data_IF_246709381889
#
_entry.id   IF_246709381889
#
_cell.length_a   1.000
_cell.length_b   1.000
_cell.length_c   1.000
_cell.angle_alpha   90.00
_cell.angle_beta   90.00
_cell.angle_gamma   90.00
#
_symmetry.space_group_name_H-M   'P 1'
#
loop_
_entity.id
_entity.type
_entity.pdbx_description
1 polymer ?
#
# COMPACT_ATOMS: atom_id res chain seq x y z
N UNK A 1 12.63 -10.62 18.40
CA UNK A 1 11.76 -9.91 18.04
C UNK A 1 12.07 -10.07 16.17
N UNK A 2 11.53 -10.47 15.10
CA UNK A 2 11.77 -9.70 13.88
C UNK A 2 11.26 -8.71 14.11
N UNK A 3 12.49 -7.33 12.91
CA UNK A 3 11.91 -6.03 13.07
C UNK A 3 10.74 -6.40 12.25
N UNK A 4 9.80 -5.64 11.82
CA UNK A 4 8.82 -5.23 10.80
C UNK A 4 9.22 -4.96 9.38
N UNK A 5 9.95 -3.57 9.66
CA UNK A 5 10.95 -3.17 8.38
C UNK A 5 11.82 -4.45 7.68
N UNK A 6 12.13 -5.46 8.04
CA UNK A 6 12.79 -5.99 7.17
C UNK A 6 11.78 -7.68 6.90
N UNK A 7 10.54 -7.20 7.42
CA UNK A 7 9.13 -8.29 6.79
C UNK A 7 8.70 -7.66 5.50
N UNK A 8 8.60 -6.18 5.81
CA UNK A 8 7.80 -5.96 4.79
C UNK A 8 8.68 -4.65 3.75
N UNK A 9 10.08 -5.09 3.14
CA UNK A 9 10.55 -4.45 2.35
C UNK A 9 10.21 -4.74 0.88
N UNK A 10 9.89 -3.57 0.25
CA UNK A 10 10.94 -1.80 0.64
C UNK A 10 9.88 -1.43 1.61
N UNK A 11 8.70 -1.28 1.83
CA UNK A 11 7.85 -0.52 2.80
C UNK A 11 8.25 0.18 3.78
N UNK A 12 8.57 1.11 4.44
CA UNK A 12 8.85 1.66 6.23
C UNK A 12 7.59 1.71 6.78
N UNK A 13 7.66 1.03 7.89
CA UNK A 13 7.18 1.43 9.15
C UNK A 13 7.75 2.40 9.95
N UNK A 14 6.36 3.29 10.16
CA UNK A 14 7.26 4.84 11.00
C UNK A 14 6.15 4.76 12.45
N UNK A 15 6.66 4.37 13.76
CA UNK A 15 5.48 4.50 14.80
C UNK A 15 6.26 5.69 14.94
N UNK A 16 5.01 6.94 15.67
CA UNK A 16 4.89 7.54 16.84
C UNK A 16 4.49 7.46 18.15
N UNK A 17 4.11 8.47 19.13
CA UNK A 17 3.74 7.89 19.73
C UNK A 17 2.15 8.15 20.12
N UNK A 18 1.37 8.12 19.39
CA UNK A 18 0.11 7.93 19.21
C UNK A 18 -0.78 7.41 17.61
N UNK A 19 0.30 7.65 16.81
CA UNK A 19 -0.16 7.01 15.33
C UNK A 19 1.23 6.26 14.74
N UNK A 20 1.13 5.82 13.45
CA UNK A 20 2.05 5.15 13.25
C UNK A 20 1.60 5.92 11.33
N UNK A 21 2.60 5.29 10.70
CA UNK A 21 2.74 5.57 9.48
C UNK A 21 3.63 4.54 8.02
N UNK A 22 2.66 4.11 7.19
CA UNK A 22 3.61 2.51 6.32
C UNK A 22 3.60 3.50 5.37
N UNK A 23 5.23 3.67 4.68
CA UNK A 23 5.37 4.70 3.36
C UNK A 23 6.17 3.78 2.67
N UNK A 24 6.03 4.16 1.17
CA UNK A 24 6.83 3.57 0.06
C UNK A 24 7.68 4.53 -0.25
N UNK A 25 8.48 5.09 -0.88
CA UNK A 25 9.69 6.05 -2.08
C UNK A 25 9.31 5.10 -3.14
N UNK A 26 8.43 5.70 -4.19
CA UNK A 26 7.80 5.13 -5.55
C UNK A 26 9.07 5.16 -6.64
N UNK A 27 8.92 4.32 -7.26
CA UNK A 27 10.17 3.90 -8.21
C UNK A 27 9.74 2.62 -8.82
N UNK A 28 11.05 1.61 -8.55
CA UNK A 28 11.03 0.40 -9.10
C UNK A 28 9.88 -0.49 -8.80
N UNK A 29 9.83 -1.00 -6.93
CA UNK A 29 9.05 -1.62 -7.05
C UNK A 29 7.76 -1.53 -7.69
N UNK A 30 7.16 -3.13 -8.08
CA UNK A 30 5.95 -3.63 -8.76
C UNK A 30 5.81 -2.58 -10.25
N UNK A 31 6.79 -1.84 -10.75
CA UNK A 31 6.87 -0.82 -11.74
C UNK A 31 6.21 -1.96 -12.60
N UNK A 32 6.70 -3.01 -13.06
CA UNK A 32 5.60 -3.61 -14.44
C UNK A 32 4.11 -4.21 -14.02
N UNK A 33 3.70 -4.06 -12.84
CA UNK A 33 2.46 -3.94 -12.69
C UNK A 33 1.67 -2.87 -12.90
N UNK A 34 2.21 -1.65 -12.58
CA UNK A 34 1.56 -0.24 -13.01
C UNK A 34 1.79 -0.13 -14.69
N UNK A 35 2.69 -0.12 -15.59
CA UNK A 35 3.08 -0.41 -16.81
C UNK A 35 2.03 -1.27 -17.52
N UNK A 36 1.31 -1.84 -17.04
CA UNK A 36 0.01 -2.43 -17.42
C UNK A 36 -1.22 -1.46 -17.82
N UNK A 37 -1.25 -0.61 -17.21
CA UNK A 37 -2.52 0.26 -17.31
C UNK A 37 -1.84 1.61 -17.54
N UNK A 38 -0.45 2.16 -18.19
CA UNK A 38 -0.17 2.80 -18.41
C UNK A 38 -0.68 3.54 -19.59
N UNK A 39 -1.23 3.37 -20.66
CA UNK A 39 -2.35 3.73 -21.17
C UNK A 39 -3.32 4.07 -20.93
N UNK A 40 -3.82 3.80 -19.71
CA UNK A 40 -5.00 4.80 -18.84
C UNK A 40 -4.55 5.76 -18.21
N UNK A 41 -3.48 6.00 -18.03
CA UNK A 41 -2.56 6.93 -17.38
C UNK A 41 -1.83 6.97 -15.39
N UNK A 42 -1.92 5.59 -15.49
CA UNK A 42 -1.30 4.98 -14.29
C UNK A 42 0.76 5.14 -14.28
N UNK A 43 0.95 5.61 -13.34
CA UNK A 43 2.52 6.26 -13.99
C UNK A 43 3.10 5.33 -12.14
N UNK A 44 2.51 4.59 -11.59
CA UNK A 44 3.52 3.71 -10.45
C UNK A 44 4.00 5.21 -9.55
N UNK A 45 3.22 6.04 -9.42
CA UNK A 45 3.00 7.28 -8.54
C UNK A 45 2.45 6.95 -7.21
N UNK A 46 3.01 7.45 -6.11
CA UNK A 46 2.01 7.86 -5.19
C UNK A 46 0.68 7.50 -4.59
N UNK A 47 0.27 8.43 -5.89
CA UNK A 47 -1.34 8.07 -5.88
C UNK A 47 -1.97 6.89 -6.43
N UNK A 48 -1.49 6.32 -7.33
CA UNK A 48 -1.63 4.95 -8.33
C UNK A 48 -1.29 4.21 -7.35
N UNK A 49 -0.37 3.66 -6.17
CA UNK A 49 -0.18 3.11 -5.29
C UNK A 49 -1.33 3.36 -3.92
N UNK A 50 -1.79 4.42 -3.79
CA UNK A 50 -3.12 4.94 -3.00
C UNK A 50 -3.97 4.22 -3.43
N UNK A 51 -4.73 4.44 -4.86
CA UNK A 51 -5.96 3.75 -5.47
C UNK A 51 -5.97 2.45 -5.49
N UNK A 52 -4.19 1.55 -5.46
CA UNK A 52 -3.98 0.14 -5.42
C UNK A 52 -4.81 -0.46 -3.83
N UNK A 53 -3.65 0.20 -3.00
CA UNK A 53 -3.70 -0.07 -1.71
C UNK A 53 -5.81 0.23 -1.12
N UNK A 54 -5.89 1.03 -1.49
CA UNK A 54 -7.63 1.29 -1.39
C UNK A 54 -8.48 0.33 -1.77
N UNK A 55 -8.08 -0.64 -3.03
CA UNK A 55 -8.76 -1.62 -3.10
C UNK A 55 -8.52 -2.76 -2.76
N UNK A 56 -7.24 -3.18 -1.84
CA UNK A 56 -6.70 -4.31 -1.44
C UNK A 56 -7.51 -3.83 0.24
N UNK A 57 -7.16 -2.65 0.78
CA UNK A 57 -8.51 -1.97 2.08
C UNK A 57 -9.42 -2.77 1.88
N UNK A 58 -10.42 -2.61 0.72
CA UNK A 58 -11.50 -2.57 0.63
C UNK A 58 -11.90 -4.42 0.31
N UNK A 59 -11.55 -4.98 -0.50
CA UNK A 59 -11.73 -6.60 -0.58
C UNK A 59 -10.72 -7.49 0.47
N UNK A 60 -9.58 -7.10 0.36
CA UNK A 60 -9.05 -8.11 1.42
C UNK A 60 -9.12 -8.22 3.09
N UNK A 61 -9.29 -6.78 3.58
CA UNK A 61 -9.45 -6.72 4.41
C UNK A 61 -10.21 -5.51 4.85
N UNK A 62 -11.50 -5.69 4.81
CA UNK A 62 -12.33 -5.02 4.89
C UNK A 62 -12.78 -4.39 6.21
N UNK A 63 -12.34 -5.09 7.24
CA UNK A 63 -12.43 -5.07 9.24
C UNK A 63 -11.17 -3.85 9.54
N UNK A 64 -10.72 -3.26 8.31
CA UNK A 64 -9.31 -2.37 8.93
C UNK A 64 -9.70 -1.02 7.98
N UNK A 65 -10.87 -0.68 7.46
CA UNK A 65 -11.15 0.09 6.64
C UNK A 65 -11.12 1.63 7.74
N UNK A 66 -12.25 1.65 8.90
CA UNK A 66 -12.10 2.39 9.86
C UNK A 66 -11.05 3.03 10.33
N UNK A 67 -9.91 1.77 10.63
CA UNK A 67 -8.84 2.17 10.80
C UNK A 67 -7.71 2.92 10.47
N UNK A 68 -7.42 2.37 8.73
CA UNK A 68 -6.34 2.99 7.80
C UNK A 68 -7.30 4.39 7.01
N UNK A 69 -6.12 5.27 7.35
CA UNK A 69 -6.09 6.57 6.40
C UNK A 69 -5.25 6.53 5.13
N UNK A 70 -5.48 7.22 4.60
CA UNK A 70 -4.52 7.17 3.29
C UNK A 70 -4.18 8.86 2.95
N UNK A 71 -2.58 9.08 2.74
CA UNK A 71 -2.00 10.31 3.14
C UNK A 71 -0.64 10.50 1.35
N UNK A 72 -1.20 9.61 0.20
CA UNK A 72 -0.59 9.15 -0.54
C UNK A 72 0.23 11.01 -1.38
N UNK A 73 1.49 11.12 -1.50
CA UNK A 73 1.88 12.08 -2.57
C UNK A 73 2.81 11.77 -3.68
N UNK A 74 2.72 12.85 -5.01
CA UNK A 74 3.33 11.93 -5.89
C UNK A 74 4.82 10.78 -5.93
N UNK A 75 5.88 11.41 -5.16
CA UNK A 75 6.77 10.34 -4.79
C UNK A 75 6.63 9.50 -4.12
N UNK A 76 5.67 9.47 -3.23
CA UNK A 76 5.41 9.11 -1.96
C UNK A 76 4.27 8.16 -1.50
N UNK A 77 4.15 6.91 -1.65
CA UNK A 77 2.83 6.50 -0.91
C UNK A 77 2.72 6.25 0.74
N UNK A 78 1.86 6.45 0.69
CA UNK A 78 1.95 6.76 2.36
C UNK A 78 0.35 6.74 3.21
N UNK A 79 0.35 5.39 3.86
CA UNK A 79 -0.80 5.28 4.68
C UNK A 79 -0.94 5.36 6.37
N UNK A 80 -1.67 5.27 7.07
CA UNK A 80 -1.65 6.27 8.47
C UNK A 80 -2.75 5.69 9.28
N UNK A 81 -2.29 5.46 10.32
CA UNK A 81 -3.39 4.85 11.83
C UNK A 81 -3.15 5.31 13.16
N UNK A 82 -3.89 5.33 13.96
CA UNK A 82 -3.78 5.75 15.36
C UNK A 82 -3.91 4.05 15.83
N UNK A 83 -4.84 3.21 15.46
CA UNK A 83 -4.56 1.90 15.60
C UNK A 83 -3.39 1.39 15.01
N UNK A 84 -2.06 1.43 15.53
CA UNK A 84 -1.16 0.66 15.22
C UNK A 84 -1.08 -0.52 15.07
N UNK A 85 -2.39 -1.39 15.57
CA UNK A 85 -1.64 -3.15 15.91
C UNK A 85 -2.92 -2.98 14.28
N UNK A 86 -3.91 -1.99 13.50
CA UNK A 86 -4.78 -2.57 12.74
C UNK A 86 -3.71 -1.71 11.79
N UNK A 87 -2.71 -1.07 11.81
CA UNK A 87 -1.27 -0.70 10.74
C UNK A 87 -0.75 -1.44 10.18
N UNK A 88 -0.02 -2.44 11.21
CA UNK A 88 0.81 -3.36 11.21
C UNK A 88 0.55 -4.52 10.63
N UNK A 89 -1.11 -4.81 10.92
CA UNK A 89 -1.57 -6.08 10.33
C UNK A 89 -2.15 -5.50 8.69
N UNK A 90 -2.16 -4.04 8.91
CA UNK A 90 -2.40 -4.03 6.72
C UNK A 90 -1.26 -3.88 6.28
N UNK A 91 0.17 -3.56 7.16
CA UNK A 91 1.52 -4.02 6.29
C UNK A 91 1.74 -4.72 5.35
N UNK A 92 1.70 -5.69 6.84
CA UNK A 92 1.93 -7.36 6.70
C UNK A 92 1.26 -7.87 5.23
N UNK A 93 -0.09 -7.78 5.55
CA UNK A 93 -0.66 -8.44 4.31
C UNK A 93 -0.85 -7.67 3.39
N UNK A 94 -0.72 -6.31 3.36
CA UNK A 94 -0.73 -5.68 2.35
C UNK A 94 0.79 -5.88 1.38
N UNK A 95 1.82 -6.01 1.98
CA UNK A 95 3.26 -6.51 1.56
C UNK A 95 3.14 -8.12 1.33
N UNK A 96 2.84 -8.52 2.01
CA UNK A 96 2.00 -10.31 1.16
C UNK A 96 1.12 -10.71 -0.06
N UNK A 97 0.28 -9.23 -0.30
CA UNK A 97 -0.42 -9.15 -1.56
C UNK A 97 0.50 -8.79 -2.56
N UNK A 98 1.42 -7.84 -2.37
CA UNK A 98 2.14 -7.11 -3.14
C UNK A 98 3.07 -8.29 -3.48
N UNK A 99 3.68 -9.31 -3.36
CA UNK A 99 4.63 -10.61 -3.05
C UNK A 99 3.87 -11.48 -3.80
N UNK A 100 2.14 -11.36 -4.40
CA UNK A 100 1.63 -12.56 -5.22
C UNK A 100 0.88 -11.54 -6.29
N UNK A 101 1.84 -11.88 -7.66
CA UNK A 101 2.15 -11.51 -8.41
C UNK A 101 0.31 -11.88 -9.25
N UNK A 102 -0.54 -12.47 -9.01
CA UNK A 102 -2.02 -13.01 -9.40
C UNK A 102 -2.67 -11.91 -8.97
N UNK A 103 -2.66 -11.79 -7.11
CA UNK A 103 -3.67 -11.43 -6.42
C UNK A 103 -3.52 -9.75 -6.44
N UNK A 104 -2.20 -9.31 -6.66
CA UNK A 104 -1.81 -8.05 -6.78
C UNK A 104 -2.40 -7.17 -7.96
N UNK A 105 -2.07 -8.21 -9.29
CA UNK A 105 -2.39 -7.35 -10.78
C UNK A 105 -4.27 -7.33 -10.55
N UNK A 106 -4.89 -8.65 -10.12
CA UNK A 106 -6.54 -8.62 -9.75
C UNK A 106 -6.78 -7.22 -9.09
N UNK A 107 -6.15 -6.81 -8.29
CA UNK A 107 -6.33 -6.01 -7.11
C UNK A 107 -6.46 -4.71 -8.17
N UNK A 108 -5.31 -4.59 -9.05
CA UNK A 108 -4.65 -3.16 -9.36
C UNK A 108 -5.64 -3.21 -11.08
N UNK A 109 -6.45 -3.99 -11.30
CA UNK A 109 -7.20 -3.88 -12.79
C UNK A 109 -8.46 -3.08 -12.41
N UNK A 110 -8.66 -3.11 -10.73
CA UNK A 110 -9.95 -2.61 -10.43
C UNK A 110 -9.97 -0.84 -9.99
N UNK A 111 -8.43 -0.77 -9.52
CA UNK A 111 -8.11 0.65 -8.75
C UNK A 111 -8.77 1.35 -9.94
N UNK A 112 -8.93 2.62 -9.47
CA UNK A 112 -9.48 3.88 -9.81
C UNK A 112 -8.48 5.05 -10.24
N UNK A 113 -7.94 5.38 -11.54
CA UNK A 113 -7.36 7.16 -11.21
C UNK A 113 -7.91 8.03 -9.99
N UNK A 114 -7.26 8.63 -8.94
CA UNK A 114 -7.49 9.76 -8.16
C UNK A 114 -7.38 11.04 -8.97
#
# INVERSE_FOLDING_TARGET
MIDINEIIKPFRFLEYEDRGSLILNVGEYLNSIFELRADEGFEGNGYDWGSLALVFLNEEVPHLKEDIGFDPEGSMFCVYSKNLKALKEFAVKFHEACEDEELIKNLFLKAELD
#
